data_IF_140414638775
#
_entry.id   IF_140414638775
#
_cell.length_a   1.000
_cell.length_b   1.000
_cell.length_c   1.000
_cell.angle_alpha   90.00
_cell.angle_beta   90.00
_cell.angle_gamma   90.00
#
_symmetry.space_group_name_H-M   'P 1'
#
loop_
_entity.id
_entity.type
_entity.pdbx_description
1 polymer ?
#
# COMPACT_ATOMS: atom_id res chain seq x y z
N UNK A 1 -6.34 -13.80 -14.78
CA UNK A 1 -6.47 -14.20 -13.49
C UNK A 1 -5.86 -15.70 -13.20
N UNK A 2 -5.06 -16.08 -12.15
CA UNK A 2 -4.26 -17.08 -12.34
C UNK A 2 -5.84 -18.00 -10.95
N UNK A 3 -5.56 -19.22 -11.57
CA UNK A 3 -6.25 -20.03 -10.74
C UNK A 3 -5.73 -20.65 -9.42
N UNK A 4 -6.34 -20.19 -8.13
CA UNK A 4 -5.57 -20.26 -6.92
C UNK A 4 -5.20 -21.96 -6.80
N UNK A 5 -3.74 -22.00 -6.65
CA UNK A 5 -3.46 -24.06 -6.16
C UNK A 5 -3.77 -24.41 -4.67
N UNK A 6 -4.01 -23.09 -3.85
CA UNK A 6 -3.95 -23.07 -2.24
C UNK A 6 -5.35 -22.82 -1.54
N UNK A 7 -6.02 -23.60 -1.45
CA UNK A 7 -7.24 -22.44 -0.64
C UNK A 7 -7.71 -23.44 0.12
N UNK A 8 -8.70 -23.16 1.41
CA UNK A 8 -9.10 -23.47 2.90
C UNK A 8 -10.14 -22.43 3.56
N UNK A 9 -10.95 -22.76 4.30
CA UNK A 9 -11.76 -22.13 5.42
C UNK A 9 -10.92 -21.84 6.15
N UNK A 10 -11.35 -20.90 7.32
CA UNK A 10 -10.66 -19.93 8.41
C UNK A 10 -9.75 -21.09 9.40
N UNK A 11 -9.79 -22.04 9.54
CA UNK A 11 -8.76 -23.21 10.12
C UNK A 11 -7.55 -23.35 9.52
N UNK A 12 -7.60 -23.48 8.29
CA UNK A 12 -6.24 -23.41 7.14
C UNK A 12 -5.82 -22.16 7.04
N UNK A 13 -6.08 -21.31 7.70
CA UNK A 13 -4.97 -20.28 7.49
C UNK A 13 -4.15 -19.86 8.15
N UNK A 14 -3.79 -20.59 8.61
CA UNK A 14 -2.02 -20.40 9.75
C UNK A 14 -1.48 -21.00 8.26
N UNK A 15 -1.67 -21.92 7.67
CA UNK A 15 -1.47 -22.74 6.21
C UNK A 15 -0.51 -21.60 5.40
N UNK A 16 -1.63 -20.97 4.91
CA UNK A 16 -1.96 -20.53 3.89
C UNK A 16 -1.00 -19.15 4.34
N UNK A 17 -1.29 -18.46 5.19
CA UNK A 17 -0.13 -17.43 5.67
C UNK A 17 1.28 -17.86 5.67
N UNK A 18 1.79 -19.50 6.39
CA UNK A 18 3.18 -19.93 5.85
C UNK A 18 4.10 -20.32 4.28
N UNK A 19 2.42 -20.53 3.51
CA UNK A 19 2.98 -20.21 1.95
C UNK A 19 3.54 -19.03 1.56
N UNK A 20 2.25 -18.31 2.10
CA UNK A 20 2.81 -17.02 0.92
C UNK A 20 3.84 -16.72 2.07
N UNK A 21 4.39 -16.62 3.23
CA UNK A 21 5.46 -15.58 4.09
C UNK A 21 6.90 -16.86 2.83
N UNK A 22 6.81 -17.70 2.80
CA UNK A 22 7.78 -18.82 2.37
C UNK A 22 7.65 -18.39 0.80
N UNK A 23 7.20 -17.59 0.53
CA UNK A 23 7.10 -17.48 -1.32
C UNK A 23 8.03 -15.94 -1.48
N UNK A 24 8.88 -16.36 -2.28
CA UNK A 24 10.17 -15.25 -2.52
C UNK A 24 9.36 -13.91 -3.04
N UNK A 25 8.61 -13.89 -3.37
CA UNK A 25 7.68 -12.93 -3.91
C UNK A 25 7.73 -11.40 -3.23
N UNK A 26 7.59 -10.24 -4.32
CA UNK A 26 7.55 -8.47 -3.96
C UNK A 26 6.31 -8.45 -2.74
N UNK A 27 6.61 -8.03 -1.60
CA UNK A 27 5.30 -7.90 -0.52
C UNK A 27 4.33 -7.30 -1.11
N UNK A 28 4.01 -6.87 -2.39
CA UNK A 28 3.03 -5.75 -3.09
C UNK A 28 2.51 -6.85 -3.91
N UNK A 29 3.34 -8.05 -4.60
CA UNK A 29 2.75 -8.79 -5.63
C UNK A 29 2.13 -10.27 -4.63
N UNK A 30 2.38 -10.01 -3.45
CA UNK A 30 2.35 -11.50 -2.15
C UNK A 30 1.22 -10.72 -1.52
N UNK A 31 -0.17 -12.31 -1.25
CA UNK A 31 -1.51 -11.69 -0.43
C UNK A 31 -2.04 -13.16 -0.62
N UNK A 32 -2.81 -13.04 0.48
CA UNK A 32 -4.14 -14.58 0.50
C UNK A 32 -5.18 -13.61 0.13
N UNK A 33 -6.29 -14.11 -0.67
CA UNK A 33 -7.37 -13.24 -1.23
C UNK A 33 -8.26 -14.29 0.02
N UNK A 34 -9.00 -13.50 0.91
CA UNK A 34 -10.16 -14.10 1.31
C UNK A 34 -11.58 -13.44 1.09
N UNK A 35 -12.48 -14.80 0.85
CA UNK A 35 -13.65 -14.47 0.67
C UNK A 35 -14.87 -14.26 1.91
N UNK A 36 -15.77 -13.19 2.09
CA UNK A 36 -16.35 -13.17 3.13
C UNK A 36 -17.72 -13.80 2.73
N UNK A 37 -18.77 -14.59 3.03
CA UNK A 37 -19.88 -14.96 2.45
C UNK A 37 -20.76 -14.45 3.24
N UNK A 38 -22.10 -13.53 3.17
CA UNK A 38 -22.74 -13.06 3.92
C UNK A 38 -22.53 -11.34 3.90
N UNK A 39 -23.02 -10.54 4.33
CA UNK A 39 -23.97 -8.76 4.59
C UNK A 39 -22.67 -8.69 5.93
N UNK A 40 -21.65 -7.57 5.50
CA UNK A 40 -20.25 -7.37 6.32
C UNK A 40 -21.21 -5.89 6.43
N UNK A 41 -21.18 -5.45 7.87
CA UNK A 41 -21.64 -4.91 8.91
C UNK A 41 -20.64 -4.39 9.33
N UNK A 42 -20.27 -2.84 9.14
CA UNK A 42 -18.61 -1.88 9.54
C UNK A 42 -19.07 -1.99 11.49
N UNK A 43 -20.29 -2.02 11.37
CA UNK A 43 -20.63 -1.34 13.00
C UNK A 43 -19.97 -2.95 14.03
N UNK A 44 -20.14 -3.92 13.30
CA UNK A 44 -19.59 -5.21 14.26
C UNK A 44 -18.33 -5.79 13.66
N UNK A 45 -18.09 -6.05 12.41
CA UNK A 45 -17.39 -6.61 11.33
C UNK A 45 -15.61 -5.92 11.53
N UNK A 46 -16.09 -4.85 11.50
CA UNK A 46 -14.92 -3.90 11.11
C UNK A 46 -13.73 -3.07 12.65
N UNK A 47 -12.90 -3.67 12.69
CA UNK A 47 -12.20 -3.09 13.90
C UNK A 47 -12.20 -1.56 13.78
N UNK A 48 -11.67 -1.15 12.89
CA UNK A 48 -11.35 0.12 12.66
C UNK A 48 -11.00 0.27 10.40
N UNK A 49 -11.24 1.70 10.17
CA UNK A 49 -10.79 2.24 9.12
C UNK A 49 -9.71 3.24 9.36
N UNK A 50 -8.15 2.40 8.77
CA UNK A 50 -6.87 3.24 9.41
C UNK A 50 -6.83 3.72 7.63
N UNK A 51 -6.43 5.12 8.28
CA UNK A 51 -5.98 6.42 6.78
C UNK A 51 -4.18 6.47 7.01
N UNK A 52 -4.13 7.14 5.70
CA UNK A 52 -2.52 7.72 6.26
C UNK A 52 -3.50 9.50 6.54
N UNK A 53 -1.70 9.63 7.33
CA UNK A 53 -2.21 11.33 7.38
C UNK A 53 -2.07 12.47 6.75
N UNK A 54 -1.79 11.86 4.78
CA UNK A 54 -2.51 12.78 4.15
C UNK A 54 -4.00 13.26 3.73
N UNK A 55 -4.67 11.95 4.14
CA UNK A 55 -6.11 12.53 4.27
C UNK A 55 -7.22 13.52 4.87
N UNK A 56 -5.86 13.45 6.21
CA UNK A 56 -6.91 14.79 7.19
C UNK A 56 -7.09 15.85 6.80
N UNK A 57 -7.99 16.27 7.51
CA UNK A 57 -8.92 17.44 6.35
C UNK A 57 -9.10 17.50 5.14
N UNK A 58 -9.31 16.34 4.57
CA UNK A 58 -9.86 16.51 2.94
C UNK A 58 -11.56 15.61 3.18
N UNK A 59 -12.16 16.09 2.13
CA UNK A 59 -13.79 14.78 1.83
C UNK A 59 -13.85 13.31 2.09
N UNK A 60 -12.22 12.82 2.14
CA UNK A 60 -12.18 11.31 2.39
C UNK A 60 -12.81 10.98 3.66
N UNK A 61 -11.66 12.23 4.42
CA UNK A 61 -11.69 12.14 6.25
C UNK A 61 -13.50 11.97 6.30
N UNK A 62 -14.09 13.53 6.01
CA UNK A 62 -15.20 13.42 5.69
C UNK A 62 -16.19 12.41 5.89
N UNK A 63 -15.95 11.41 4.82
CA UNK A 63 -16.46 10.61 4.67
C UNK A 63 -16.50 9.32 5.18
N UNK A 64 -15.54 9.01 5.41
CA UNK A 64 -14.58 8.03 6.89
C UNK A 64 -15.23 7.85 7.97
N UNK A 65 -16.20 9.51 8.30
CA UNK A 65 -16.44 9.56 10.03
C UNK A 65 -18.10 9.48 10.05
N UNK A 66 -18.64 9.03 8.47
CA UNK A 66 -20.02 8.58 8.26
C UNK A 66 -20.20 7.25 8.74
N UNK A 67 -18.93 6.33 8.53
CA UNK A 67 -18.55 5.16 8.39
C UNK A 67 -19.17 5.00 9.93
N UNK A 68 -19.86 3.35 10.42
CA UNK A 68 -19.83 3.37 12.01
C UNK A 68 -19.33 2.19 12.42
N UNK A 69 -17.98 2.88 12.27
CA UNK A 69 -16.41 2.13 12.65
C UNK A 69 -15.34 3.31 13.35
N UNK A 70 -15.06 2.76 13.87
CA UNK A 70 -13.69 3.65 14.73
C UNK A 70 -12.27 3.79 13.49
N UNK A 71 -11.93 5.13 13.57
CA UNK A 71 -10.90 6.09 12.75
C UNK A 71 -9.76 5.50 13.06
N UNK A 72 -8.64 5.05 12.55
CA UNK A 72 -7.31 5.64 12.73
C UNK A 72 -6.38 5.79 12.20
N UNK A 73 -5.18 6.11 12.32
CA UNK A 73 -3.87 6.74 11.27
C UNK A 73 -2.87 5.70 11.48
N UNK A 74 -2.02 5.08 10.18
CA UNK A 74 -0.89 4.70 10.52
C UNK A 74 0.12 5.69 10.29
N UNK A 75 1.62 5.44 10.15
CA UNK A 75 2.54 6.20 9.97
C UNK A 75 3.04 7.31 9.09
N UNK A 76 2.31 7.16 7.51
CA UNK A 76 2.14 7.74 6.57
C UNK A 76 3.19 7.76 5.77
N UNK A 77 2.60 7.14 4.59
CA UNK A 77 3.43 7.39 3.66
C UNK A 77 4.37 8.18 2.84
N UNK A 78 5.30 8.77 2.40
CA UNK A 78 5.59 9.78 2.06
C UNK A 78 7.36 8.93 1.26
N UNK A 79 7.12 9.65 0.06
CA UNK A 79 8.42 8.74 -0.74
C UNK A 79 9.34 10.64 -1.23
N UNK A 80 10.46 10.89 -1.25
CA UNK A 80 11.23 11.80 -2.46
C UNK A 80 11.58 11.50 -3.42
N UNK A 81 11.59 12.18 -4.42
CA UNK A 81 11.88 11.93 -5.61
C UNK A 81 13.41 11.57 -5.67
N UNK A 82 14.33 11.80 -4.97
CA UNK A 82 15.59 11.69 -4.60
C UNK A 82 15.50 9.73 -4.64
N UNK A 83 14.94 9.35 -3.50
CA UNK A 83 14.56 8.36 -2.82
C UNK A 83 13.95 7.55 -4.19
N UNK A 84 13.21 7.67 -5.13
CA UNK A 84 12.71 7.11 -6.04
C UNK A 84 13.26 7.04 -7.03
N UNK A 85 14.65 7.98 -7.35
CA UNK A 85 15.40 7.37 -8.54
C UNK A 85 16.73 6.67 -8.31
N UNK A 86 16.81 6.22 -6.97
CA UNK A 86 17.65 5.18 -6.14
C UNK A 86 17.18 3.73 -6.40
N UNK A 87 15.74 3.85 -7.24
CA UNK A 87 15.15 2.26 -7.47
C UNK A 87 14.89 2.16 -8.84
N UNK A 88 15.46 2.57 -9.56
CA UNK A 88 15.21 2.16 -11.35
C UNK A 88 14.59 0.95 -11.64
N UNK A 89 15.07 0.05 -11.05
CA UNK A 89 15.18 -1.42 -11.17
C UNK A 89 13.86 -2.12 -10.87
N UNK A 90 13.00 -1.27 -9.80
CA UNK A 90 12.06 -2.09 -8.39
C UNK A 90 10.46 -2.71 -9.39
N UNK A 91 10.41 -1.69 -10.23
CA UNK A 91 9.22 -1.79 -11.23
C UNK A 91 8.95 -1.05 -12.58
N UNK A 92 10.43 -0.75 -12.97
CA UNK A 92 10.59 -0.32 -14.35
C UNK A 92 10.89 1.44 -14.06
N UNK A 93 12.17 1.73 -14.93
CA UNK A 93 12.26 3.13 -15.32
C UNK A 93 11.48 4.26 -15.63
N UNK A 94 10.51 4.06 -16.73
CA UNK A 94 8.74 4.96 -16.78
C UNK A 94 8.33 4.76 -15.84
N UNK A 95 7.91 4.31 -14.77
CA UNK A 95 7.49 4.47 -13.41
C UNK A 95 7.73 5.76 -12.46
N UNK A 96 9.47 5.32 -12.62
CA UNK A 96 10.05 6.61 -12.21
C UNK A 96 10.02 7.87 -12.82
N UNK A 97 9.85 8.20 -14.46
CA UNK A 97 9.48 9.23 -14.54
C UNK A 97 8.53 10.01 -14.28
N UNK A 98 7.26 8.71 -14.00
CA UNK A 98 6.15 9.07 -14.02
C UNK A 98 6.16 9.74 -12.32
N UNK A 99 6.28 9.00 -11.60
CA UNK A 99 6.52 9.47 -9.97
C UNK A 99 6.67 11.07 -10.04
N UNK A 100 7.65 11.22 -10.61
CA UNK A 100 8.65 12.22 -10.57
C UNK A 100 7.95 13.58 -11.15
N UNK A 101 7.04 13.37 -12.66
CA UNK A 101 6.14 13.89 -13.21
C UNK A 101 4.93 14.35 -12.07
N UNK A 102 4.55 13.20 -11.24
CA UNK A 102 3.26 13.46 -10.44
C UNK A 102 3.72 14.37 -9.33
N UNK A 103 5.23 14.10 -8.61
CA UNK A 103 5.40 14.61 -7.24
C UNK A 103 4.96 16.36 -7.15
N UNK A 104 4.49 16.72 -6.28
CA UNK A 104 4.50 17.84 -5.35
C UNK A 104 5.55 18.15 -4.29
N UNK A 105 6.21 19.38 -5.11
CA UNK A 105 7.26 19.91 -3.74
C UNK A 105 8.76 18.31 -3.88
N UNK A 106 8.72 18.02 -4.74
CA UNK A 106 9.59 16.59 -5.35
C UNK A 106 9.21 15.23 -4.38
N UNK A 107 7.74 15.34 -3.50
CA UNK A 107 7.64 14.44 -2.87
C UNK A 107 5.86 13.52 -3.26
N UNK A 108 6.11 12.20 -3.10
CA UNK A 108 4.84 11.34 -3.72
C UNK A 108 4.50 10.85 -2.01
N UNK A 109 3.05 10.86 -1.88
CA UNK A 109 2.22 10.40 -1.03
C UNK A 109 1.27 9.65 -1.67
N UNK A 110 0.26 8.85 -0.66
CA UNK A 110 -1.23 8.43 -1.33
C UNK A 110 -1.99 9.65 -2.43
N UNK A 111 -2.15 10.79 -1.71
CA UNK A 111 -3.03 11.90 -1.87
C UNK A 111 -2.54 12.04 -3.49
N UNK A 112 -1.27 12.43 -3.60
CA UNK A 112 -0.62 12.72 -4.44
C UNK A 112 -1.27 11.76 -6.17
N UNK A 113 -0.88 9.88 -5.95
CA UNK A 113 -1.37 9.09 -6.68
C UNK A 113 -2.81 9.42 -7.01
N UNK A 114 -3.74 9.51 -6.08
CA UNK A 114 -5.07 9.54 -5.56
C UNK A 114 -5.80 10.87 -6.68
N UNK A 115 -5.02 11.75 -6.57
CA UNK A 115 -5.69 12.83 -7.13
C UNK A 115 -4.98 12.85 -8.99
N UNK A 116 -4.07 12.36 -9.17
CA UNK A 116 -3.39 11.47 -10.77
C UNK A 116 -4.41 10.46 -10.99
N UNK A 117 -5.60 9.41 -10.21
CA UNK A 117 -6.40 8.58 -10.63
C UNK A 117 -7.55 9.39 -10.91
N UNK A 118 -7.41 10.17 -10.14
CA UNK A 118 -8.97 11.40 -10.52
C UNK A 118 -9.47 11.85 -11.78
N UNK A 119 -8.00 12.09 -12.04
CA UNK A 119 -8.40 12.65 -13.51
C UNK A 119 -8.78 11.68 -14.35
N UNK A 120 -8.52 10.24 -14.36
CA UNK A 120 -9.01 9.81 -15.40
C UNK A 120 -7.73 9.83 -16.50
N UNK A 121 -6.85 10.55 -16.76
CA UNK A 121 -5.40 10.55 -17.87
C UNK A 121 -4.90 9.73 -18.39
N UNK A 122 -4.36 9.07 -17.13
CA UNK A 122 -3.29 8.19 -16.34
C UNK A 122 -3.51 6.66 -16.58
N UNK A 123 -3.22 5.90 -17.45
CA UNK A 123 -3.27 4.59 -16.97
C UNK A 123 -3.13 3.71 -15.47
N UNK A 124 -4.16 3.53 -15.26
CA UNK A 124 -4.37 2.78 -13.94
C UNK A 124 -3.40 1.98 -13.26
N UNK A 125 -2.79 0.93 -14.27
CA UNK A 125 -1.79 -0.01 -13.93
C UNK A 125 -0.43 0.68 -13.79
N UNK A 126 -0.17 2.01 -14.68
CA UNK A 126 1.29 2.59 -14.39
C UNK A 126 0.88 3.35 -12.80
N UNK A 127 -0.32 4.32 -12.45
CA UNK A 127 -0.58 4.50 -11.66
C UNK A 127 -0.08 3.58 -9.83
N UNK A 128 -0.65 2.73 -10.33
CA UNK A 128 -0.32 1.02 -9.39
C UNK A 128 1.07 0.95 -9.05
N UNK A 129 1.25 0.91 -10.29
CA UNK A 129 2.93 0.76 -9.93
C UNK A 129 4.23 2.08 -9.62
N UNK A 130 3.63 3.60 -9.41
CA UNK A 130 4.23 4.20 -8.95
C UNK A 130 3.87 4.32 -7.03
N UNK A 131 2.52 3.55 -7.07
CA UNK A 131 2.57 3.34 -5.37
C UNK A 131 2.75 2.43 -5.07
N UNK A 132 3.39 1.54 -5.52
CA UNK A 132 4.25 0.60 -5.39
C UNK A 132 5.80 1.30 -4.58
N UNK A 133 6.37 1.65 -5.27
CA UNK A 133 7.50 2.80 -5.28
C UNK A 133 7.02 3.35 -3.25
N UNK A 134 5.81 4.05 -3.46
CA UNK A 134 5.45 4.89 -2.09
C UNK A 134 4.92 3.98 -0.90
N UNK A 135 4.63 2.99 -1.38
CA UNK A 135 4.47 1.55 -0.19
C UNK A 135 5.54 1.33 0.17
N UNK A 136 6.53 0.79 -1.07
CA UNK A 136 7.78 0.04 -0.71
C UNK A 136 9.08 0.81 0.07
N UNK A 137 8.89 1.87 -0.16
CA UNK A 137 9.85 3.03 0.22
C UNK A 137 9.59 4.19 0.95
N UNK A 138 8.48 4.25 1.37
CA UNK A 138 7.90 5.77 1.78
C UNK A 138 7.18 5.60 3.00
N UNK A 139 7.52 4.12 3.75
CA UNK A 139 6.60 3.99 4.81
C UNK A 139 7.93 3.91 6.23
N UNK A 140 7.56 4.94 6.71
CA UNK A 140 8.20 4.99 8.01
C UNK A 140 8.82 3.69 8.71
N UNK A 141 7.64 2.46 8.82
CA UNK A 141 8.07 0.88 9.44
C UNK A 141 9.11 0.36 8.73
N UNK A 142 9.06 0.24 7.66
CA UNK A 142 9.80 0.54 6.48
C UNK A 142 11.10 0.64 6.66
N UNK A 143 11.55 1.68 6.75
CA UNK A 143 12.27 3.09 6.98
C UNK A 143 13.27 1.89 8.58
N UNK A 144 12.33 1.88 8.95
CA UNK A 144 13.08 1.58 10.53
C UNK A 144 13.62 0.03 10.35
N UNK A 145 13.20 -1.03 10.00
CA UNK A 145 13.39 -2.24 9.65
C UNK A 145 14.79 -2.05 8.31
N UNK A 146 15.26 -0.88 7.64
CA UNK A 146 16.49 -1.10 6.68
C UNK A 146 17.93 -0.63 7.70
N UNK A 147 17.12 0.42 8.34
CA UNK A 147 18.17 0.76 9.72
C UNK A 147 19.17 -0.15 10.07
N UNK A 148 18.11 -1.37 10.73
CA UNK A 148 18.30 -2.15 11.82
C UNK A 148 19.60 -3.28 11.03
N UNK A 149 18.81 -3.52 10.05
CA UNK A 149 20.07 -4.47 8.79
C UNK A 149 20.99 -3.79 8.64
N UNK A 150 21.35 -2.91 8.67
CA UNK A 150 22.71 -1.92 8.24
C UNK A 150 23.66 -1.92 9.71
N UNK A 151 23.09 -2.08 10.84
CA UNK A 151 23.66 -1.76 11.99
C UNK A 151 24.41 -3.01 12.56
N UNK A 152 24.56 -4.39 11.80
CA UNK A 152 24.91 -5.98 12.67
C UNK A 152 26.17 -5.84 11.54
N UNK A 153 26.88 -5.27 11.20
CA UNK A 153 28.15 -5.49 10.42
C UNK A 153 29.08 -4.50 11.05
N UNK A 154 29.76 -4.54 12.35
CA UNK A 154 31.10 -3.88 12.82
C UNK A 154 31.58 -4.70 13.86
#
# INVERSE_FOLDING_TARGET
MFEPRHFGVASRLSTLITLAEADGKDSLDDYVEAHVHGVVDLSRDVEALVLDPCYRSTPAEAAARRLACPIEWHGGFTLTTAELRRHPEYRGHEFVRLGISLARDGRLDPCVIGDASRTGRYDEQALKRVWHYVARFGAPEMRARRTAHHGDGA
#
